data_IF_476907806337
#
_entry.id   IF_476907806337
#
_cell.length_a   1.000
_cell.length_b   1.000
_cell.length_c   1.000
_cell.angle_alpha   90.00
_cell.angle_beta   90.00
_cell.angle_gamma   90.00
#
_symmetry.space_group_name_H-M   'P 1'
#
loop_
_entity.id
_entity.type
_entity.pdbx_description
1 polymer ?
#
# COMPACT_ATOMS: atom_id res chain seq x y z
N UNK A 1 1.03 18.11 22.67
CA UNK A 1 0.54 16.90 22.32
C UNK A 1 -0.13 17.58 20.77
N UNK A 2 0.54 17.39 19.37
CA UNK A 2 0.04 17.80 18.48
C UNK A 2 -1.36 17.00 17.37
N UNK A 3 -2.19 17.73 18.46
CA UNK A 3 -3.58 17.37 17.68
C UNK A 3 -3.80 17.90 16.39
N UNK A 4 -3.58 19.48 15.88
CA UNK A 4 -3.72 20.23 14.72
C UNK A 4 -3.15 19.49 13.55
N UNK A 5 -1.85 18.60 14.16
CA UNK A 5 -1.53 18.06 12.58
C UNK A 5 -2.23 16.99 11.75
N UNK A 6 -2.70 16.06 12.81
CA UNK A 6 -3.98 14.91 12.21
C UNK A 6 -5.09 15.59 11.84
N UNK A 7 -5.53 16.42 12.17
CA UNK A 7 -6.67 16.73 11.62
C UNK A 7 -6.43 17.59 10.31
N UNK A 8 -5.19 18.13 10.28
CA UNK A 8 -5.09 19.04 8.62
C UNK A 8 -4.88 18.13 7.96
N UNK A 9 -4.31 16.60 8.08
CA UNK A 9 -4.08 15.55 7.46
C UNK A 9 -5.22 14.97 6.76
N UNK A 10 -6.29 14.75 7.57
CA UNK A 10 -7.60 13.99 7.03
C UNK A 10 -8.45 14.88 6.22
N UNK A 11 -8.30 16.64 6.80
CA UNK A 11 -9.02 17.56 6.00
C UNK A 11 -8.40 17.31 4.32
N UNK A 12 -7.15 17.35 4.42
CA UNK A 12 -6.42 17.29 3.01
C UNK A 12 -6.92 16.04 2.35
N UNK A 13 -7.22 15.22 2.68
CA UNK A 13 -7.62 13.52 2.59
C UNK A 13 -8.83 14.10 1.78
N UNK A 14 -9.55 13.91 2.83
CA UNK A 14 -11.07 14.25 2.25
C UNK A 14 -11.09 15.25 1.21
N UNK A 15 -11.16 16.83 1.22
CA UNK A 15 -10.83 16.99 -0.23
C UNK A 15 -10.29 16.38 -1.47
N UNK A 16 -9.21 15.77 -1.04
CA UNK A 16 -8.67 14.45 -2.23
C UNK A 16 -9.77 13.74 -2.35
N UNK A 17 -10.08 12.96 -1.78
CA UNK A 17 -11.57 12.12 -2.29
C UNK A 17 -12.53 12.70 -3.13
N UNK A 18 -12.96 14.25 -2.32
CA UNK A 18 -14.25 15.18 -3.40
C UNK A 18 -13.89 15.28 -4.58
N UNK A 19 -12.30 15.48 -5.14
CA UNK A 19 -11.60 15.89 -6.17
C UNK A 19 -11.69 14.61 -6.99
N UNK A 20 -11.06 13.65 -6.76
CA UNK A 20 -11.62 12.46 -7.22
C UNK A 20 -12.83 11.78 -7.51
N UNK A 21 -13.98 11.75 -6.80
CA UNK A 21 -15.32 11.65 -7.21
C UNK A 21 -15.56 13.07 -8.39
N UNK A 22 -14.96 14.01 -8.25
CA UNK A 22 -15.60 14.80 -9.25
C UNK A 22 -14.73 15.03 -10.25
N UNK A 23 -14.33 14.05 -11.05
CA UNK A 23 -13.07 13.27 -11.84
C UNK A 23 -12.34 13.77 -12.23
N UNK A 24 -11.37 14.89 -11.25
CA UNK A 24 -10.25 15.34 -11.20
C UNK A 24 -9.05 14.62 -11.28
N UNK A 25 -7.82 14.91 -12.47
CA UNK A 25 -7.35 14.17 -12.46
C UNK A 25 -5.76 14.70 -11.41
N UNK A 26 -5.02 13.19 -11.18
CA UNK A 26 -4.13 13.42 -10.28
C UNK A 26 -3.14 14.43 -10.13
N UNK A 27 -3.18 15.32 -11.53
CA UNK A 27 -1.74 16.65 -11.27
C UNK A 27 -2.99 18.08 -11.06
N UNK A 28 -3.85 17.98 -10.89
CA UNK A 28 -4.62 18.98 -10.84
C UNK A 28 -4.89 18.26 -9.18
N UNK A 29 -5.69 17.57 -8.78
CA UNK A 29 -5.00 16.99 -7.49
C UNK A 29 -4.04 17.62 -6.85
N UNK A 30 -2.80 17.49 -6.92
CA UNK A 30 -1.56 17.70 -6.47
C UNK A 30 -1.46 19.10 -6.47
N UNK A 31 -1.67 19.63 -7.11
CA UNK A 31 -1.83 21.81 -7.36
C UNK A 31 -2.59 22.23 -6.46
N UNK A 32 -3.47 21.72 -6.27
CA UNK A 32 -4.65 22.09 -5.45
C UNK A 32 -4.53 21.92 -4.05
N UNK A 33 -4.41 20.74 -3.27
CA UNK A 33 -3.58 20.31 -2.28
C UNK A 33 -2.37 20.88 -1.77
N UNK A 34 -1.72 21.27 -2.78
CA UNK A 34 0.32 22.00 -2.43
C UNK A 34 0.52 19.92 -2.23
N UNK A 35 0.29 19.16 -2.48
CA UNK A 35 0.81 17.57 -2.35
C UNK A 35 1.32 16.87 -3.40
N UNK A 36 2.84 16.31 -2.55
CA UNK A 36 3.92 16.22 -3.98
C UNK A 36 2.84 14.82 -5.38
N UNK A 37 3.26 15.17 -6.45
CA UNK A 37 2.61 13.86 -7.91
C UNK A 37 2.59 12.44 -7.29
N UNK A 38 3.61 12.29 -6.50
CA UNK A 38 4.24 10.66 -5.66
C UNK A 38 3.16 10.48 -4.75
N UNK A 39 2.18 11.35 -3.83
CA UNK A 39 1.02 11.62 -2.92
C UNK A 39 -0.20 11.43 -3.73
N UNK A 40 -0.44 12.39 -4.35
CA UNK A 40 -1.84 12.28 -5.27
C UNK A 40 -1.87 11.61 -6.33
N UNK A 41 -0.73 10.15 -6.94
CA UNK A 41 -0.57 9.68 -7.41
C UNK A 41 -1.10 8.30 -6.48
N UNK A 42 -0.76 8.63 -5.79
CA UNK A 42 -0.93 7.10 -4.35
C UNK A 42 -2.47 6.99 -3.78
N UNK A 43 -2.75 8.43 -3.65
CA UNK A 43 -4.34 8.47 -3.65
C UNK A 43 -5.14 7.90 -4.67
N UNK A 44 -4.88 8.45 -6.05
CA UNK A 44 -5.78 8.11 -7.04
C UNK A 44 -5.92 6.47 -7.17
N UNK A 45 -4.67 5.85 -7.31
CA UNK A 45 -4.39 4.41 -7.34
C UNK A 45 -5.21 4.25 -5.48
N UNK A 46 -5.37 4.70 -4.51
CA UNK A 46 -5.89 3.82 -3.32
C UNK A 46 -7.72 4.26 -3.53
N UNK A 47 -7.98 5.28 -4.18
CA UNK A 47 -9.22 5.68 -4.44
C UNK A 47 -9.79 4.92 -5.88
N UNK A 48 -9.30 4.37 -6.69
CA UNK A 48 -9.44 3.33 -7.52
C UNK A 48 -9.96 1.72 -6.91
N UNK A 49 -9.19 1.28 -6.14
CA UNK A 49 -9.25 0.32 -5.67
C UNK A 49 -10.03 0.08 -4.36
N UNK A 50 -10.35 0.86 -3.55
CA UNK A 50 -11.00 0.78 -2.27
C UNK A 50 -11.91 2.11 -2.09
N UNK A 51 -11.67 3.04 -2.72
CA UNK A 51 -12.56 4.45 -2.94
C UNK A 51 -12.49 5.61 -1.94
N UNK A 52 -13.32 6.26 -1.24
CA UNK A 52 -12.76 7.17 -0.12
C UNK A 52 -12.02 6.66 0.89
N UNK A 53 -12.29 5.31 1.54
CA UNK A 53 -11.60 4.86 2.60
C UNK A 53 -9.95 4.39 2.39
N UNK A 54 -10.02 4.23 1.13
CA UNK A 54 -8.60 3.65 1.11
C UNK A 54 -7.52 5.04 0.74
N UNK A 55 -8.05 6.26 0.30
CA UNK A 55 -7.38 7.62 0.14
C UNK A 55 -7.31 8.28 1.71
N UNK A 56 -8.38 7.44 2.44
CA UNK A 56 -8.69 8.41 4.48
C UNK A 56 -7.28 7.72 4.87
N UNK A 57 -7.17 6.36 4.45
CA UNK A 57 -6.16 5.45 5.13
C UNK A 57 -5.04 5.79 4.40
N UNK A 58 -4.56 6.25 3.10
CA UNK A 58 -3.83 5.96 2.98
C UNK A 58 -2.41 7.00 3.34
N UNK A 59 -1.01 5.81 3.96
CA UNK A 59 0.17 6.39 4.75
C UNK A 59 -0.36 6.67 6.08
N UNK A 60 -1.28 5.90 6.59
CA UNK A 60 -1.58 6.05 7.56
C UNK A 60 -0.66 5.05 8.71
N UNK A 61 -0.96 3.80 7.70
CA UNK A 61 -0.26 2.32 8.41
C UNK A 61 0.34 1.67 6.79
N UNK A 62 1.57 0.65 6.90
CA UNK A 62 1.97 -0.05 6.33
C UNK A 62 1.00 -1.02 6.37
N UNK A 63 0.08 -1.30 5.28
CA UNK A 63 -0.80 -2.41 5.48
C UNK A 63 -0.07 -4.06 5.49
N UNK A 64 -0.62 -4.66 6.02
CA UNK A 64 0.03 -5.83 6.18
C UNK A 64 -0.94 -6.89 5.95
N UNK A 65 -0.19 -7.71 4.77
CA UNK A 65 -0.70 -8.80 3.82
C UNK A 65 -0.55 -10.13 4.67
N UNK A 66 -1.91 -10.50 4.84
CA UNK A 66 -1.29 -12.23 5.24
C UNK A 66 -0.58 -12.64 3.72
N UNK A 67 -0.08 -13.82 4.24
CA UNK A 67 0.36 -15.33 3.38
C UNK A 67 -0.36 -15.28 2.45
N UNK A 68 -2.00 -15.89 2.75
CA UNK A 68 -3.34 -16.12 1.62
C UNK A 68 -3.70 -15.05 0.50
N UNK A 69 -3.57 -13.76 1.19
CA UNK A 69 -3.76 -12.98 0.47
C UNK A 69 -2.74 -12.74 -0.76
N UNK A 70 -1.97 -12.90 -0.23
CA UNK A 70 -0.68 -12.71 -1.03
C UNK A 70 -0.36 -13.75 -2.22
N UNK A 71 -0.70 -15.16 -1.55
CA UNK A 71 -0.50 -16.00 -2.75
C UNK A 71 -1.71 -16.06 -3.67
N UNK A 72 -3.07 -15.82 -2.78
CA UNK A 72 -4.22 -15.94 -4.03
C UNK A 72 -3.81 -14.58 -5.08
N UNK A 73 -3.56 -13.41 -4.53
CA UNK A 73 -3.33 -12.56 -5.69
C UNK A 73 -2.30 -12.49 -6.83
N UNK A 74 -1.08 -13.42 -6.23
CA UNK A 74 -0.14 -13.78 -7.22
C UNK A 74 -0.19 -14.93 -8.01
N UNK A 75 -1.27 -15.85 -7.55
CA UNK A 75 -1.60 -16.93 -8.37
C UNK A 75 -2.83 -16.69 -9.41
N UNK A 76 -3.56 -15.43 -9.04
CA UNK A 76 -4.28 -14.86 -9.60
C UNK A 76 -3.96 -14.15 -11.18
N UNK A 77 -2.64 -13.80 -10.87
CA UNK A 77 -1.99 -13.05 -12.19
C UNK A 77 -0.89 -13.88 -12.75
N UNK A 78 -0.68 -14.64 -12.37
CA UNK A 78 0.16 -15.49 -12.91
C UNK A 78 0.26 -16.90 -13.45
N UNK A 79 -0.66 -17.47 -12.79
CA UNK A 79 -1.30 -18.69 -13.51
C UNK A 79 -2.71 -18.02 -14.03
N UNK A 80 -3.67 -17.44 -13.78
CA UNK A 80 -4.69 -16.77 -14.57
C UNK A 80 -4.87 -15.67 -15.79
N UNK A 81 -3.62 -14.96 -15.36
CA UNK A 81 -3.32 -14.18 -16.49
C UNK A 81 -3.86 -12.93 -16.01
N UNK A 82 -4.55 -12.77 -14.95
CA UNK A 82 -5.57 -11.34 -15.00
C UNK A 82 -4.61 -10.13 -14.93
N UNK A 83 -4.88 -9.39 -15.43
CA UNK A 83 -4.33 -7.62 -15.69
C UNK A 83 -3.71 -7.36 -14.01
N UNK A 84 -2.31 -6.59 -13.85
CA UNK A 84 -1.84 -6.05 -12.38
C UNK A 84 -3.02 -5.37 -11.65
N UNK A 85 -4.33 -4.46 -12.47
CA UNK A 85 -4.87 -3.44 -12.17
C UNK A 85 -6.39 -4.67 -11.51
N UNK A 86 -6.70 -5.70 -11.97
CA UNK A 86 -7.56 -6.35 -11.40
C UNK A 86 -7.65 -7.10 -10.28
N UNK A 87 -6.18 -7.56 -9.83
CA UNK A 87 -5.92 -8.05 -9.17
C UNK A 87 -5.66 -7.23 -8.23
N UNK A 88 -4.93 -5.63 -8.50
CA UNK A 88 -5.33 -4.85 -7.26
C UNK A 88 -6.62 -4.39 -6.72
N UNK A 89 -7.58 -3.99 -7.56
CA UNK A 89 -8.93 -3.56 -7.36
C UNK A 89 -9.43 -5.21 -6.60
N UNK A 90 -9.16 -6.54 -7.04
CA UNK A 90 -9.70 -7.28 -6.54
C UNK A 90 -9.43 -7.87 -4.96
N UNK A 91 -8.11 -7.93 -4.28
CA UNK A 91 -7.37 -7.92 -3.61
C UNK A 91 -7.20 -6.84 -2.25
N UNK A 92 -7.90 -5.57 -3.00
CA UNK A 92 -7.37 -4.27 -2.42
C UNK A 92 -6.24 -3.90 -2.15
N UNK A 93 -5.04 -3.95 -2.98
CA UNK A 93 -4.12 -4.03 -2.85
C UNK A 93 -3.55 -2.22 -3.78
N UNK A 94 -3.39 -1.26 -2.77
CA UNK A 94 -3.24 -0.29 -3.60
C UNK A 94 -1.87 0.24 -4.36
N UNK A 95 -1.32 -0.57 -4.12
CA UNK A 95 0.17 -0.76 -4.34
C UNK A 95 0.88 -2.02 -5.37
N UNK A 96 1.08 -1.55 -6.47
CA UNK A 96 1.41 -1.81 -7.55
C UNK A 96 2.43 -2.36 -7.65
N UNK A 97 3.44 -1.67 -7.02
CA UNK A 97 4.68 -2.15 -6.94
C UNK A 97 5.04 -3.44 -5.76
N UNK A 98 4.32 -3.61 -4.97
CA UNK A 98 4.04 -4.30 -4.15
C UNK A 98 3.80 -6.12 -4.58
N UNK A 99 2.65 -5.66 -5.46
CA UNK A 99 2.32 -6.96 -6.32
C UNK A 99 3.39 -7.59 -7.48
N UNK A 100 4.26 -6.53 -7.81
CA UNK A 100 4.97 -7.00 -8.77
C UNK A 100 6.27 -6.97 -8.30
N UNK A 101 6.62 -7.13 -7.09
CA UNK A 101 7.51 -7.52 -5.94
C UNK A 101 7.28 -9.49 -5.48
N UNK A 102 5.92 -9.07 -5.14
CA UNK A 102 5.10 -10.82 -4.85
C UNK A 102 5.34 -11.57 -6.52
N UNK A 103 5.17 -11.18 -7.29
CA UNK A 103 4.95 -11.63 -8.45
C UNK A 103 6.92 -12.32 -8.73
N UNK A 104 7.37 -11.65 -8.86
CA UNK A 104 8.77 -11.55 -8.75
C UNK A 104 9.42 -12.90 -7.98
N UNK A 105 8.60 -12.27 -6.61
CA UNK A 105 9.61 -13.61 -5.43
C UNK A 105 8.92 -14.60 -5.85
N UNK A 106 7.59 -14.97 -5.99
CA UNK A 106 6.78 -16.83 -6.44
C UNK A 106 7.09 -17.20 -7.83
N UNK A 107 7.56 -16.38 -8.85
CA UNK A 107 8.74 -17.03 -9.98
C UNK A 107 9.95 -17.30 -9.70
N UNK A 108 10.44 -16.59 -9.05
CA UNK A 108 12.09 -17.22 -8.47
C UNK A 108 11.79 -18.50 -7.53
N UNK A 109 11.24 -18.39 -6.29
CA UNK A 109 11.37 -19.59 -5.25
C UNK A 109 9.72 -20.24 -4.91
N UNK A 110 8.65 -19.35 -6.26
CA UNK A 110 7.11 -20.13 -5.69
C UNK A 110 6.97 -19.76 -4.33
N UNK A 111 5.86 -20.78 -3.84
CA UNK A 111 5.07 -19.41 -2.95
C UNK A 111 5.67 -19.46 -1.89
N UNK A 112 6.77 -20.13 -1.30
CA UNK A 112 7.25 -20.16 0.35
C UNK A 112 8.04 -18.57 0.31
N UNK A 113 8.73 -18.14 -1.22
CA UNK A 113 9.04 -17.12 -1.16
C UNK A 113 7.73 -15.51 -0.70
N UNK A 114 6.51 -16.02 -0.21
CA UNK A 114 5.81 -15.12 0.41
C UNK A 114 5.32 -15.06 1.78
N UNK A 115 5.67 -15.85 2.01
CA UNK A 115 5.97 -15.84 3.55
C UNK A 115 6.26 -14.57 4.18
N UNK A 116 5.77 -14.18 4.88
CA UNK A 116 5.86 -12.95 5.56
C UNK A 116 7.60 -13.32 6.65
N UNK A 117 8.53 -13.38 6.62
CA UNK A 117 9.37 -13.64 7.25
C UNK A 117 9.55 -12.45 8.30
N UNK A 118 8.93 -12.85 9.60
CA UNK A 118 9.16 -11.92 10.57
C UNK A 118 10.52 -11.17 10.58
N UNK A 119 10.75 -9.95 10.63
CA UNK A 119 12.12 -9.14 10.67
C UNK A 119 12.29 -9.94 12.08
N UNK A 120 13.18 -10.73 12.60
CA UNK A 120 13.97 -11.37 13.38
C UNK A 120 14.23 -9.70 14.40
N UNK A 121 13.83 -9.63 15.41
CA UNK A 121 14.42 -8.62 16.44
C UNK A 121 15.62 -8.83 16.35
N UNK A 122 16.44 -7.97 16.54
CA UNK A 122 17.78 -8.08 16.71
C UNK A 122 18.29 -8.77 18.03
N UNK A 123 19.07 -9.62 18.07
CA UNK A 123 19.39 -10.31 19.69
C UNK A 123 20.06 -9.12 20.18
N UNK A 124 19.44 -8.78 21.32
CA UNK A 124 20.42 -8.15 22.54
C UNK A 124 21.34 -9.15 22.75
N UNK A 125 22.66 -8.59 22.59
CA UNK A 125 24.38 -8.99 22.94
C UNK A 125 24.48 -8.52 24.28
N UNK A 126 23.98 -9.57 25.36
CA UNK A 126 24.36 -9.97 26.65
C UNK A 126 25.64 -9.80 26.82
N UNK A 127 26.68 -8.97 26.56
CA UNK A 127 28.38 -9.42 27.10
C UNK A 127 28.09 -9.54 28.42
N UNK A 128 27.83 -10.48 29.01
CA UNK A 128 28.59 -11.51 30.29
C UNK A 128 29.64 -12.38 30.22
N UNK A 129 30.71 -11.56 29.98
CA UNK A 129 31.90 -12.27 29.96
C UNK A 129 32.59 -12.25 31.74
N UNK A 130 32.36 -13.55 32.27
CA UNK A 130 33.00 -13.58 32.98
C UNK A 130 34.70 -12.70 33.28
N UNK A 131 34.56 -12.29 34.67
CA UNK A 131 36.02 -12.71 35.69
C UNK A 131 35.64 -11.68 36.81
#
# INVERSE_FOLDING_TARGET
MNENSRTIHDDVRQLAVELLEAGVGRRHLARELGVSDATARQWARAFVVGGAEAVLNAGSHRKVYDYETKLAAVKEHVERGKSVRDVMVKYQIPSESSLKAWCRAYRRDGAHALVNKRRGRKPRSSEESSS
#
